data_IF_409889925581
#
_entry.id   IF_409889925581
#
_cell.length_a   1.000
_cell.length_b   1.000
_cell.length_c   1.000
_cell.angle_alpha   90.00
_cell.angle_beta   90.00
_cell.angle_gamma   90.00
#
_symmetry.space_group_name_H-M   'P 1'
#
loop_
_entity.id
_entity.type
_entity.pdbx_description
1 polymer ?
#
# COMPACT_ATOMS: atom_id res chain seq x y z
N UNK A 1 10.64 14.95 13.29
CA UNK A 1 9.39 14.22 12.43
C UNK A 1 8.70 15.56 12.33
N UNK A 2 8.68 15.76 10.80
CA UNK A 2 7.55 16.89 10.20
C UNK A 2 6.64 16.68 10.40
N UNK A 3 5.55 17.29 10.92
CA UNK A 3 3.99 16.90 10.85
C UNK A 3 3.15 17.14 8.85
N UNK A 4 3.02 15.82 8.67
CA UNK A 4 2.61 15.94 7.48
C UNK A 4 1.17 16.97 7.61
N UNK A 5 0.91 18.24 6.95
CA UNK A 5 -0.18 19.03 6.92
C UNK A 5 -0.48 19.30 5.58
N UNK A 6 -2.15 18.88 5.01
CA UNK A 6 -2.37 19.48 4.00
C UNK A 6 -3.32 20.48 4.99
N UNK A 7 -3.51 21.26 3.57
CA UNK A 7 -4.79 22.64 4.40
C UNK A 7 -5.54 21.65 3.60
N UNK A 8 -6.38 22.08 4.67
CA UNK A 8 -7.51 20.80 4.63
C UNK A 8 -8.91 21.53 3.82
N UNK A 9 -8.66 22.69 3.03
CA UNK A 9 -9.50 23.18 2.25
C UNK A 9 -8.97 24.05 0.47
N UNK A 10 -7.66 23.37 0.74
CA UNK A 10 -7.20 24.03 -1.15
C UNK A 10 -7.95 24.04 -2.16
N UNK A 11 -8.87 22.82 -2.11
CA UNK A 11 -9.78 23.13 -3.35
C UNK A 11 -9.14 22.31 -4.53
N UNK A 12 -8.33 21.52 -4.01
CA UNK A 12 -7.15 20.64 -4.62
C UNK A 12 -7.44 19.54 -4.79
N UNK A 13 -7.59 18.39 -6.25
CA UNK A 13 -7.41 17.17 -6.50
C UNK A 13 -6.27 16.57 -5.50
N UNK A 14 -5.92 15.46 -5.21
CA UNK A 14 -5.39 14.90 -4.48
C UNK A 14 -5.24 13.30 -5.17
N UNK A 15 -3.63 12.95 -5.31
CA UNK A 15 -3.24 11.66 -5.92
C UNK A 15 -3.41 10.37 -4.76
N UNK A 16 -3.88 9.19 -4.44
CA UNK A 16 -3.09 8.20 -3.75
C UNK A 16 -2.32 6.83 -4.06
N UNK A 17 -1.72 6.49 -3.88
CA UNK A 17 -0.54 5.75 -4.61
C UNK A 17 -1.10 4.10 -3.69
N UNK A 18 -1.74 2.96 -4.15
CA UNK A 18 -2.03 1.88 -3.77
C UNK A 18 -0.93 1.25 -4.24
N UNK A 19 -0.35 0.60 -2.61
CA UNK A 19 0.45 -0.56 -2.62
C UNK A 19 0.04 -1.54 -2.07
N UNK A 20 -0.14 -2.96 -2.51
CA UNK A 20 -0.75 -4.45 -2.20
C UNK A 20 0.54 -4.64 -1.96
N UNK A 21 0.78 -5.24 -0.87
CA UNK A 21 1.51 -6.19 -0.20
C UNK A 21 1.48 -7.52 0.07
N UNK A 22 -0.19 -8.10 -0.15
CA UNK A 22 -0.35 -8.96 -0.03
C UNK A 22 -0.24 -9.76 -1.60
N UNK A 23 0.31 -11.10 -1.53
CA UNK A 23 0.64 -12.38 -2.45
C UNK A 23 -0.47 -12.56 -3.41
N UNK A 24 -1.88 -12.30 -2.52
CA UNK A 24 -2.79 -12.55 -3.12
C UNK A 24 -4.08 -11.39 -3.23
N UNK A 25 -3.50 -10.38 -4.34
CA UNK A 25 -4.16 -9.19 -5.10
C UNK A 25 -4.77 -9.22 -6.65
N UNK A 26 -6.13 -8.73 -6.84
CA UNK A 26 -6.43 -8.72 -7.71
C UNK A 26 -6.09 -8.56 -9.21
N UNK A 27 -4.56 -7.90 -9.30
CA UNK A 27 -3.96 -7.46 -9.99
C UNK A 27 -2.48 -7.95 -10.15
N UNK A 28 -1.47 -9.06 -11.09
CA UNK A 28 -0.20 -9.72 -10.57
C UNK A 28 0.63 -8.40 -10.54
N UNK A 29 0.88 -7.49 -11.72
CA UNK A 29 1.58 -6.18 -11.55
C UNK A 29 1.65 -5.58 -10.13
N UNK A 30 0.55 -5.38 -9.74
CA UNK A 30 0.81 -4.70 -8.63
C UNK A 30 1.31 -5.36 -7.01
N UNK A 31 1.42 -6.89 -7.16
CA UNK A 31 2.05 -7.80 -6.48
C UNK A 31 3.27 -7.27 -5.90
N UNK A 32 3.69 -6.64 -4.68
CA UNK A 32 5.43 -7.06 -3.69
C UNK A 32 5.04 -8.66 -3.86
N UNK A 33 6.56 -8.84 -3.63
CA UNK A 33 6.68 -10.59 -3.65
C UNK A 33 7.35 -10.42 -2.33
N UNK A 34 8.03 -9.40 -1.95
CA UNK A 34 8.45 -9.36 -0.18
C UNK A 34 8.17 -8.08 0.36
N UNK A 35 7.67 -7.73 1.17
CA UNK A 35 7.91 -6.65 2.10
C UNK A 35 9.10 -5.65 1.45
N UNK A 36 10.06 -6.14 1.15
CA UNK A 36 11.50 -5.37 1.10
C UNK A 36 11.44 -4.49 -0.14
N UNK A 37 10.27 -4.73 -1.10
CA UNK A 37 9.60 -3.98 -2.48
C UNK A 37 8.86 -3.01 -1.86
N UNK A 38 8.64 -2.91 -0.65
CA UNK A 38 7.70 -1.13 -0.18
C UNK A 38 8.13 -0.20 -0.51
N UNK A 39 9.61 0.01 -0.06
CA UNK A 39 9.83 1.20 0.08
C UNK A 39 10.23 1.91 -1.63
N UNK A 40 10.43 0.88 -2.56
CA UNK A 40 11.25 1.08 -3.95
C UNK A 40 9.83 1.49 -4.95
N UNK A 41 8.83 0.70 -4.35
CA UNK A 41 7.33 0.71 -4.90
C UNK A 41 6.65 2.56 -4.38
N UNK A 42 6.94 2.80 -3.05
CA UNK A 42 6.63 4.05 -2.53
C UNK A 42 7.24 5.12 -3.69
N UNK A 43 8.59 5.12 -3.15
CA UNK A 43 9.65 6.15 -4.13
C UNK A 43 9.15 6.59 -5.84
N UNK A 44 8.47 5.12 -6.30
CA UNK A 44 8.09 5.02 -7.84
C UNK A 44 6.43 5.56 -7.26
N UNK A 45 5.76 5.56 -6.54
CA UNK A 45 4.53 6.42 -6.71
C UNK A 45 4.30 7.94 -6.55
N UNK A 46 5.79 8.16 -5.44
CA UNK A 46 6.07 9.58 -5.39
C UNK A 46 6.59 10.51 -6.59
N UNK A 47 7.63 9.25 -7.15
CA UNK A 47 7.89 10.01 -8.44
C UNK A 47 6.66 10.41 -9.93
N UNK A 48 5.42 9.28 -9.63
CA UNK A 48 4.17 9.18 -9.95
C UNK A 48 3.31 10.08 -9.82
N UNK A 49 3.69 11.52 -8.92
CA UNK A 49 3.32 12.44 -8.02
C UNK A 49 2.02 11.75 -7.07
N UNK A 50 1.70 10.90 -6.65
CA UNK A 50 1.22 10.43 -5.30
C UNK A 50 1.22 11.09 -3.99
N UNK A 51 0.35 12.00 -3.44
CA UNK A 51 0.87 12.66 -2.03
C UNK A 51 0.39 11.61 -1.31
N UNK A 52 0.05 10.80 -1.14
CA UNK A 52 -0.19 9.72 0.12
C UNK A 52 0.11 8.28 -0.79
N UNK A 53 0.14 7.59 0.07
CA UNK A 53 0.21 5.87 -0.27
C UNK A 53 -0.52 4.91 1.03
N UNK A 54 -1.26 4.56 0.43
CA UNK A 54 -2.24 2.98 0.95
C UNK A 54 -1.58 2.25 0.63
N UNK A 55 -1.36 1.30 1.61
CA UNK A 55 -0.36 -0.07 2.24
C UNK A 55 -1.56 -0.86 2.97
N UNK A 56 -2.15 -1.90 1.09
CA UNK A 56 -3.19 -3.24 1.71
C UNK A 56 -2.17 -4.16 1.76
N UNK A 57 -2.10 -4.90 3.32
CA UNK A 57 -1.67 -5.93 3.63
C UNK A 57 -2.18 -7.27 3.59
N UNK A 58 -3.77 -7.23 3.50
CA UNK A 58 -4.49 -8.04 3.62
C UNK A 58 -5.62 -8.16 1.86
N UNK A 59 -6.07 -8.95 1.40
CA UNK A 59 -6.76 -8.93 0.41
C UNK A 59 -8.13 -8.64 0.47
N UNK A 60 -8.42 -7.96 0.08
CA UNK A 60 -10.38 -7.41 0.06
C UNK A 60 -10.97 -7.85 -0.97
N UNK A 61 -10.25 -8.94 -1.91
CA UNK A 61 -11.23 -9.94 -3.14
C UNK A 61 -12.19 -10.64 -2.37
N UNK A 62 -13.27 -10.63 -3.18
CA UNK A 62 -14.08 -11.88 -3.12
C UNK A 62 -13.32 -13.02 -3.09
N UNK A 63 -13.71 -14.06 -1.95
CA UNK A 63 -13.06 -15.74 -1.90
C UNK A 63 -11.41 -15.61 -1.15
N UNK A 64 -11.13 -14.65 -0.90
CA UNK A 64 -9.69 -14.05 0.14
C UNK A 64 -9.47 -14.94 1.24
N UNK A 65 -8.46 -15.32 1.47
CA UNK A 65 -8.41 -16.17 3.34
C UNK A 65 -7.78 -15.39 3.86
N UNK A 66 -8.39 -14.72 4.65
CA UNK A 66 -7.62 -14.07 6.35
C UNK A 66 -6.19 -15.00 6.30
N UNK A 67 -5.17 -14.59 6.25
CA UNK A 67 -3.61 -15.25 6.61
C UNK A 67 -3.74 -14.86 8.20
N UNK A 68 -4.15 -15.63 9.10
CA UNK A 68 -4.31 -15.87 9.89
C UNK A 68 -2.53 -16.50 10.25
N UNK A 69 -1.55 -16.03 10.46
CA UNK A 69 -0.56 -16.96 10.78
C UNK A 69 -0.35 -17.56 12.14
N UNK A 70 -1.16 -18.53 12.67
CA UNK A 70 -0.55 -19.52 13.71
C UNK A 70 0.50 -19.43 14.16
N UNK A 71 1.01 -19.08 15.09
CA UNK A 71 2.22 -18.94 15.66
C UNK A 71 2.82 -20.00 15.79
N UNK A 72 4.25 -19.99 15.42
CA UNK A 72 5.16 -20.52 15.12
C UNK A 72 6.35 -20.08 16.21
N UNK A 73 6.55 -21.29 17.41
CA UNK A 73 6.96 -20.95 18.37
C UNK A 73 8.45 -20.02 18.65
N UNK A 74 8.23 -18.96 19.11
CA UNK A 74 9.66 -18.82 20.05
C UNK A 74 9.30 -19.53 21.31
#
# INVERSE_FOLDING_TARGET
MQRFSFSENDGKTRFMGIINISSDSFYEQSRCNSPDEVPARGEKKEREGANFLDLGAESSRPGSKAHFRTGGNR
#
